data_IF_331957642010
#
_entry.id   IF_331957642010
#
_cell.length_a   1.000
_cell.length_b   1.000
_cell.length_c   1.000
_cell.angle_alpha   90.00
_cell.angle_beta   90.00
_cell.angle_gamma   90.00
#
_symmetry.space_group_name_H-M   'P 1'
#
loop_
_entity.id
_entity.type
_entity.pdbx_description
1 polymer ?
#
# COMPACT_ATOMS: atom_id res chain seq x y z
N UNK A 1 0.65 -1.26 -34.61
CA UNK A 1 0.44 -1.39 -32.70
C UNK A 1 1.88 -2.52 -32.30
N UNK A 2 2.53 -1.84 -31.66
CA UNK A 2 3.57 -2.78 -30.62
C UNK A 2 2.71 -4.25 -30.11
N UNK A 3 2.78 -4.81 -30.43
CA UNK A 3 2.27 -6.44 -30.19
C UNK A 3 3.60 -7.38 -29.22
N UNK A 4 3.32 -6.50 -27.76
CA UNK A 4 4.45 -6.67 -26.51
C UNK A 4 4.02 -8.29 -26.18
N UNK A 5 4.95 -9.00 -26.93
CA UNK A 5 4.71 -10.33 -26.42
C UNK A 5 4.44 -10.45 -24.78
N UNK A 6 2.94 -10.61 -24.76
CA UNK A 6 2.98 -10.91 -22.45
C UNK A 6 3.74 -12.35 -22.66
N UNK A 7 5.49 -12.67 -22.00
CA UNK A 7 5.94 -13.76 -21.45
C UNK A 7 5.53 -13.60 -19.75
N UNK A 8 5.72 -14.40 -18.97
CA UNK A 8 5.23 -14.81 -17.94
C UNK A 8 6.15 -15.10 -17.43
N UNK A 9 7.50 -14.47 -17.88
CA UNK A 9 8.39 -14.36 -16.80
C UNK A 9 8.81 -12.80 -16.68
N UNK A 10 8.63 -12.56 -15.21
CA UNK A 10 9.14 -11.15 -15.39
C UNK A 10 10.57 -10.69 -15.66
N UNK A 11 10.74 -9.38 -16.16
CA UNK A 11 11.88 -8.78 -16.86
C UNK A 11 13.23 -8.97 -15.70
N UNK A 12 13.31 -9.18 -14.64
CA UNK A 12 13.81 -8.84 -13.50
C UNK A 12 14.76 -10.51 -13.61
N UNK A 13 14.00 -11.68 -13.96
CA UNK A 13 13.87 -12.79 -13.78
C UNK A 13 14.62 -13.43 -14.71
N UNK A 14 14.21 -13.16 -16.44
CA UNK A 14 14.65 -13.58 -17.73
C UNK A 14 16.19 -13.28 -17.46
N UNK A 15 16.98 -12.27 -16.68
CA UNK A 15 18.40 -12.58 -16.84
C UNK A 15 18.99 -13.37 -15.51
N UNK A 16 18.39 -14.50 -15.04
CA UNK A 16 18.99 -15.15 -13.94
C UNK A 16 19.52 -15.98 -14.59
N UNK A 17 20.81 -16.95 -13.86
CA UNK A 17 20.69 -18.18 -13.91
C UNK A 17 20.01 -19.60 -14.11
N UNK A 18 18.81 -19.48 -13.45
CA UNK A 18 17.91 -20.13 -13.19
C UNK A 18 17.60 -21.16 -14.68
N UNK A 19 16.94 -22.43 -14.52
CA UNK A 19 16.68 -23.42 -15.68
C UNK A 19 14.89 -23.00 -15.58
N UNK A 20 14.74 -22.72 -17.33
CA UNK A 20 12.95 -22.05 -17.73
C UNK A 20 12.07 -22.26 -16.66
N UNK A 21 12.27 -23.81 -16.30
CA UNK A 21 10.80 -24.65 -14.76
C UNK A 21 10.94 -23.99 -13.72
N UNK A 22 12.58 -23.46 -13.24
CA UNK A 22 12.47 -22.91 -12.04
C UNK A 22 12.20 -21.28 -12.37
N UNK A 23 12.17 -20.61 -13.64
CA UNK A 23 11.72 -19.71 -13.39
C UNK A 23 10.28 -19.41 -13.76
N UNK A 24 9.63 -20.27 -14.29
CA UNK A 24 7.73 -20.34 -14.35
C UNK A 24 7.44 -20.71 -13.07
N UNK A 25 7.70 -21.89 -12.22
CA UNK A 25 7.40 -22.13 -10.64
C UNK A 25 7.84 -20.38 -9.81
N UNK A 26 9.14 -19.47 -9.98
CA UNK A 26 9.42 -18.46 -9.24
C UNK A 26 8.47 -17.46 -9.69
N UNK A 27 7.66 -17.08 -10.79
CA UNK A 27 7.05 -16.24 -11.40
C UNK A 27 5.46 -16.65 -10.62
N UNK A 28 5.25 -17.73 -11.27
CA UNK A 28 3.60 -18.32 -10.28
C UNK A 28 3.18 -18.00 -9.19
N UNK A 29 4.94 -18.37 -8.17
CA UNK A 29 4.62 -18.00 -6.94
C UNK A 29 4.36 -16.44 -6.35
N UNK A 30 5.43 -15.71 -6.92
CA UNK A 30 5.08 -13.67 -7.58
C UNK A 30 3.68 -13.64 -7.27
N UNK A 31 2.87 -14.24 -8.41
CA UNK A 31 1.27 -13.86 -9.03
C UNK A 31 0.71 -14.34 -7.87
N UNK A 32 0.80 -15.46 -7.48
CA UNK A 32 -0.19 -15.89 -5.95
C UNK A 32 0.30 -15.22 -4.93
N UNK A 33 1.33 -14.72 -4.63
CA UNK A 33 1.98 -13.78 -3.78
C UNK A 33 1.27 -11.96 -3.58
N UNK A 34 1.07 -11.82 -4.55
CA UNK A 34 0.41 -10.31 -5.18
C UNK A 34 -1.01 -10.58 -5.32
N UNK A 35 -1.52 -11.67 -5.61
CA UNK A 35 -2.62 -11.46 -5.26
C UNK A 35 -3.50 -11.77 -3.91
N UNK A 36 -2.52 -12.59 -3.03
CA UNK A 36 -3.31 -12.57 -1.65
C UNK A 36 -2.78 -11.39 -0.97
N UNK A 37 -1.69 -10.35 -1.69
CA UNK A 37 -1.11 -9.05 -0.66
C UNK A 37 -2.15 -8.50 -1.45
N UNK A 38 -3.00 -8.44 -2.68
CA UNK A 38 -4.47 -7.40 -3.12
C UNK A 38 -5.55 -7.64 -1.83
N UNK A 39 -6.09 -9.03 -1.84
CA UNK A 39 -6.44 -9.29 -1.08
C UNK A 39 -6.70 -9.12 0.55
N UNK A 40 -5.33 -9.30 0.78
CA UNK A 40 -4.87 -8.20 2.36
C UNK A 40 -4.69 -7.36 2.40
N UNK A 41 -5.00 -6.65 1.46
CA UNK A 41 -5.00 -5.08 1.90
C UNK A 41 -6.47 -4.37 1.41
N UNK A 42 -7.49 -5.11 1.17
CA UNK A 42 -8.61 -4.75 1.87
C UNK A 42 -9.03 -4.92 3.34
N UNK A 43 -8.44 -5.67 3.74
CA UNK A 43 -8.64 -6.67 5.30
C UNK A 43 -7.65 -5.32 6.16
N UNK A 44 -6.89 -4.93 5.65
CA UNK A 44 -5.64 -3.93 6.57
C UNK A 44 -5.84 -2.46 6.32
N UNK A 45 -6.39 -1.66 5.02
CA UNK A 45 -6.33 -0.50 4.79
C UNK A 45 -7.44 0.33 5.82
N UNK A 46 -7.65 -0.31 7.15
CA UNK A 46 -8.78 0.48 7.56
C UNK A 46 -8.12 0.85 8.90
N UNK A 47 -6.98 1.83 8.85
CA UNK A 47 -6.57 2.22 10.73
C UNK A 47 -7.52 3.26 10.37
N UNK A 48 -8.53 2.62 12.17
CA UNK A 48 -9.03 3.05 12.66
C UNK A 48 -8.63 4.20 13.37
N UNK A 49 -8.61 5.53 13.13
CA UNK A 49 -8.33 6.16 13.97
C UNK A 49 -9.16 6.44 14.93
N UNK A 50 -8.15 5.98 15.89
CA UNK A 50 -8.57 6.57 17.33
C UNK A 50 -8.30 8.08 17.60
N UNK A 51 -9.53 8.53 17.73
CA UNK A 51 -9.79 10.40 18.31
C UNK A 51 -8.65 10.72 19.47
N UNK A 52 -8.38 11.38 19.84
CA UNK A 52 -7.36 12.03 21.04
C UNK A 52 -8.45 12.62 21.47
N UNK A 53 -8.84 12.70 23.03
CA UNK A 53 -9.10 13.62 24.24
C UNK A 53 -9.22 14.75 23.77
N UNK A 54 -9.61 15.78 23.53
CA UNK A 54 -9.90 17.15 23.33
C UNK A 54 -9.24 17.64 24.93
N UNK A 55 -7.94 18.68 24.71
CA UNK A 55 -7.64 18.97 26.22
C UNK A 55 -9.03 19.86 26.26
N UNK A 56 -9.11 20.54 27.45
CA UNK A 56 -10.10 21.50 27.36
C UNK A 56 -9.24 23.22 27.08
N UNK A 57 -10.06 23.83 26.38
CA UNK A 57 -9.50 24.87 25.91
C UNK A 57 -9.39 25.64 27.53
N UNK A 58 -8.65 26.62 27.57
CA UNK A 58 -8.34 27.33 28.53
C UNK A 58 -9.53 28.43 28.37
N UNK A 59 -10.24 29.20 29.37
CA UNK A 59 -11.04 30.13 29.32
C UNK A 59 -10.54 31.58 28.60
N UNK A 60 -11.06 31.90 27.67
CA UNK A 60 -11.02 33.05 26.62
C UNK A 60 -10.92 34.43 27.68
N UNK A 61 -10.21 35.06 28.50
CA UNK A 61 -10.23 36.45 29.03
C UNK A 61 -11.30 37.43 28.18
N UNK A 62 -12.39 38.05 29.20
CA UNK A 62 -13.00 38.72 28.68
C UNK A 62 -13.11 39.81 28.24
N UNK A 63 -11.48 40.55 28.48
CA UNK A 63 -10.68 41.68 28.23
C UNK A 63 -10.55 42.14 26.78
N UNK A 64 -10.83 41.42 25.87
CA UNK A 64 -10.85 41.89 24.15
C UNK A 64 -11.65 41.89 23.67
N UNK A 65 -12.88 42.03 24.81
CA UNK A 65 -14.67 42.81 23.95
C UNK A 65 -14.86 43.82 24.54
N UNK A 66 -13.70 44.79 24.87
CA UNK A 66 -14.36 46.20 25.50
C UNK A 66 -12.84 47.32 26.03
N UNK A 67 -12.56 47.77 24.92
CA UNK A 67 -12.19 48.99 25.00
C UNK A 67 -11.76 50.41 23.52
N UNK A 68 -12.78 50.65 23.80
CA UNK A 68 -13.14 52.32 22.77
C UNK A 68 -13.53 51.46 21.23
#
# INVERSE_FOLDING_TARGET
MSNKSFSPIPAWLRRRGYSPRAKLAIASAVERSAARRREAADSESRCQVIPFPKRPLPPVPRDALGAA
#
